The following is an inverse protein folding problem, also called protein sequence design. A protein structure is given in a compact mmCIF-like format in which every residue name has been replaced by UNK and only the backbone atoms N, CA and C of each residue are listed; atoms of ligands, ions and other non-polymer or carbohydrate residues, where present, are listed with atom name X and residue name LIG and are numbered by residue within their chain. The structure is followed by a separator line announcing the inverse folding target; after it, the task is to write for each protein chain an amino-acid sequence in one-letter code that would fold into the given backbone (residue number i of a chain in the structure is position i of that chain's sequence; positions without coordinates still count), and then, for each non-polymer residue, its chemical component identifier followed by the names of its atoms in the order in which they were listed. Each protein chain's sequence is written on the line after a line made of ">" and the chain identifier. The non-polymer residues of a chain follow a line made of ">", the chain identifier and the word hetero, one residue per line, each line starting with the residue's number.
data_IF_375466968069
#
_entry.id   IF_375466968069
#
_cell.length_a   1.000
_cell.length_b   1.000
_cell.length_c   1.000
_cell.angle_alpha   90.00
_cell.angle_beta   90.00
_cell.angle_gamma   90.00
#
_symmetry.space_group_name_H-M   'P 1'
#
loop_
_entity.id
_entity.type
_entity.pdbx_description
1 polymer ?
#
# COMPACT_ATOMS: atom_id res chain seq x y z
N UNK A 1 6.05 2.99 -17.91
CA UNK A 1 6.11 3.25 -16.89
C UNK A 1 5.14 2.54 -15.88
N UNK A 2 5.77 1.80 -14.59
CA UNK A 2 4.73 1.06 -13.99
C UNK A 2 4.38 1.45 -13.14
N UNK A 3 3.55 1.06 -12.41
CA UNK A 3 2.24 1.58 -11.64
C UNK A 3 2.11 0.30 -10.60
N UNK A 4 1.99 0.58 -9.26
CA UNK A 4 2.53 -0.48 -8.08
C UNK A 4 1.39 -0.37 -7.20
N UNK A 5 0.84 -1.80 -7.08
CA UNK A 5 -0.49 -2.33 -5.98
C UNK A 5 0.58 -2.32 -4.73
N UNK A 6 0.94 -1.52 -3.63
CA UNK A 6 1.28 -2.24 -2.11
C UNK A 6 -0.10 -2.83 -1.64
N UNK A 7 0.69 -4.11 -1.22
CA UNK A 7 -0.38 -4.97 -0.09
C UNK A 7 0.78 -5.04 0.67
N UNK A 8 -0.14 -5.84 1.94
CA UNK A 8 0.65 -6.67 3.64
C UNK A 8 0.81 -7.77 3.55
N UNK A 9 1.17 -8.39 4.54
CA UNK A 9 1.35 -9.44 4.98
C UNK A 9 -0.04 -9.49 6.06
N UNK A 10 -0.56 -8.47 6.40
CA UNK A 10 -1.32 -8.49 7.11
C UNK A 10 -2.06 -7.19 7.47
N UNK A 11 -3.50 -6.61 8.07
CA UNK A 11 -3.70 -5.58 9.01
C UNK A 11 -2.56 -4.71 9.38
N UNK A 12 -1.88 -3.36 9.60
CA UNK A 12 -1.20 -2.44 10.59
C UNK A 12 0.05 -2.97 10.15
N UNK A 13 0.72 -3.68 9.35
CA UNK A 13 1.98 -3.95 8.61
C UNK A 13 2.79 -2.41 8.15
N UNK A 14 1.78 -0.96 8.02
CA UNK A 14 2.12 -0.18 7.34
C UNK A 14 2.38 0.25 5.85
N UNK A 15 1.42 -0.84 5.24
CA UNK A 15 1.02 -0.06 4.20
C UNK A 15 1.06 1.29 3.33
N UNK A 16 0.45 2.09 4.04
CA UNK A 16 0.00 3.64 4.18
C UNK A 16 1.57 4.16 4.13
N UNK A 17 2.32 3.36 5.43
CA UNK A 17 3.85 4.35 5.76
C UNK A 17 4.53 3.73 4.65
N UNK A 18 4.73 2.71 3.76
CA UNK A 18 5.40 2.60 2.88
C UNK A 18 4.68 3.02 1.68
N UNK A 19 3.70 3.82 1.61
CA UNK A 19 2.74 3.92 0.18
C UNK A 19 3.38 5.34 0.18
N UNK A 20 3.52 6.16 1.32
CA UNK A 20 3.96 7.53 1.37
C UNK A 20 5.27 7.54 1.17
N UNK A 21 6.66 6.68 1.79
CA UNK A 21 7.50 6.95 1.74
C UNK A 21 7.78 6.48 0.23
N UNK A 22 7.32 5.41 -0.49
CA UNK A 22 7.66 5.37 -2.02
C UNK A 22 7.32 6.66 -2.83
N UNK A 23 5.63 7.56 -2.69
CA UNK A 23 5.48 8.64 -3.42
C UNK A 23 6.61 9.65 -2.91
N UNK A 24 7.04 9.76 -1.46
CA UNK A 24 8.46 10.60 -1.61
C UNK A 24 9.46 10.48 -2.52
N UNK A 25 9.85 9.06 -2.28
CA UNK A 25 11.11 8.85 -3.12
C UNK A 25 10.98 8.74 -4.49
N UNK A 26 9.53 8.56 -4.99
CA UNK A 26 9.39 9.45 -6.88
C UNK A 26 10.23 10.45 -6.96
N UNK A 27 9.39 11.49 -5.64
CA UNK A 27 9.55 12.94 -6.14
C UNK A 27 10.76 13.15 -5.87
N UNK A 28 11.47 12.36 -5.24
CA UNK A 28 12.98 12.93 -5.18
C UNK A 28 13.98 12.89 -6.59
N UNK A 29 13.17 11.51 -7.10
CA UNK A 29 13.84 11.27 -8.53
C UNK A 29 13.11 12.14 -9.80
N UNK A 30 12.06 12.98 -9.33
CA UNK A 30 11.67 13.90 -9.87
C UNK A 30 10.13 13.09 -10.69
N UNK A 31 10.17 12.31 -10.40
CA UNK A 31 8.54 11.83 -10.88
C UNK A 31 7.46 12.08 -10.21
N UNK A 32 6.29 11.99 -10.69
CA UNK A 32 5.27 12.88 -10.09
C UNK A 32 4.33 11.55 -9.83
N UNK A 33 4.44 10.63 -8.30
CA UNK A 33 3.42 9.78 -8.27
C UNK A 33 2.28 10.05 -7.50
N UNK A 34 1.21 9.88 -7.99
CA UNK A 34 -0.08 9.76 -7.76
C UNK A 34 -0.60 8.87 -6.93
N UNK A 35 -1.24 9.20 -5.58
CA UNK A 35 -1.51 8.68 -4.44
C UNK A 35 -3.14 7.55 -5.02
N UNK A 36 -3.50 6.36 -4.64
CA UNK A 36 -4.33 5.58 -4.80
C UNK A 36 -4.86 4.91 -3.57
N UNK A 37 -5.93 4.73 -3.08
CA UNK A 37 -6.64 4.22 -2.14
C UNK A 37 -8.01 3.49 -2.72
N UNK A 38 -8.10 2.59 -3.59
CA UNK A 38 -9.33 2.36 -4.35
C UNK A 38 -10.35 1.96 -3.46
N UNK A 39 -10.17 1.02 -1.74
CA UNK A 39 -11.10 0.62 -1.44
C UNK A 39 -10.29 1.76 0.20
N UNK A 40 -11.15 2.32 1.55
CA UNK A 40 -11.04 2.23 3.13
C UNK A 40 -11.87 2.14 3.46
N UNK A 41 -11.73 1.29 4.62
CA UNK A 41 -12.83 1.45 5.44
C UNK A 41 -12.18 2.18 6.92
N UNK A 42 -13.17 3.14 7.80
CA UNK A 42 -13.16 3.81 9.16
C UNK A 42 -12.86 4.99 8.29
N UNK A 43 -13.47 6.08 8.84
CA UNK A 43 -13.38 7.36 8.47
C UNK A 43 -12.81 8.27 9.57
N UNK A 44 -12.24 9.39 9.30
CA UNK A 44 -12.08 10.58 10.15
C UNK A 44 -12.59 11.95 10.14
N UNK A 45 -12.94 12.98 10.43
CA UNK A 45 -13.23 14.29 10.05
C UNK A 45 -12.60 15.06 9.98
N UNK A 46 -12.04 15.30 8.69
CA UNK A 46 -11.45 16.82 8.64
C UNK A 46 -11.58 17.35 7.36
N UNK A 47 -11.73 19.21 7.59
CA UNK A 47 -12.07 19.99 7.30
C UNK A 47 -13.69 20.29 7.11
N UNK A 48 -14.36 19.00 8.11
CA UNK A 48 -15.85 19.19 7.96
C UNK A 48 -16.01 17.66 6.77
N UNK A 49 -15.17 17.48 6.11
CA UNK A 49 -15.40 15.84 5.03
C UNK A 49 -14.86 14.76 5.79
N UNK A 50 -15.61 13.55 5.64
CA UNK A 50 -15.64 12.31 6.45
C UNK A 50 -14.50 11.64 5.15
N UNK A 51 -13.28 11.20 5.33
CA UNK A 51 -12.15 10.75 4.98
C UNK A 51 -11.42 9.91 5.49
N UNK A 52 -10.70 8.95 4.95
CA UNK A 52 -9.78 7.61 5.68
C UNK A 52 -8.63 8.45 6.49
N UNK A 53 -7.93 8.00 7.60
CA UNK A 53 -6.73 8.86 7.35
C UNK A 53 -5.52 7.96 6.73
N UNK A 54 -5.70 7.30 5.96
CA UNK A 54 -4.44 6.51 5.04
C UNK A 54 -4.39 7.58 4.07
N UNK A 55 -5.69 7.88 3.46
CA UNK A 55 -6.21 8.97 2.20
C UNK A 55 -5.67 10.20 2.48
N UNK A 56 -5.49 10.49 3.92
CA UNK A 56 -5.65 11.92 4.37
C UNK A 56 -3.73 11.99 4.00
N UNK A 57 -3.23 11.03 4.36
CA UNK A 57 -1.67 11.19 4.75
C UNK A 57 -1.00 10.81 3.15
N UNK A 58 -1.81 10.23 2.33
CA UNK A 58 -1.32 9.98 1.03
C UNK A 58 -1.50 11.31 0.12
N UNK A 59 -2.41 11.72 0.12
CA UNK A 59 -2.66 13.08 -0.37
C UNK A 59 -1.85 14.58 0.26
N UNK A 60 -1.75 14.14 1.67
CA UNK A 60 -0.61 15.38 2.23
C UNK A 60 0.64 15.11 1.33
N UNK A 61 1.31 13.60 1.71
CA UNK A 61 2.52 13.79 0.67
C UNK A 61 2.67 14.02 -0.34
N UNK A 62 1.62 13.41 -1.28
CA UNK A 62 1.47 13.50 -2.85
C UNK A 62 1.38 15.02 -3.31
N UNK A 63 1.03 16.08 -2.48
CA UNK A 63 0.66 17.34 -2.73
C UNK A 63 -0.42 16.96 -4.11
N UNK A 64 -1.12 16.37 -4.08
CA UNK A 64 -1.71 16.01 -5.84
C UNK A 64 -2.98 16.25 -5.51
N UNK A 65 -3.40 17.00 -6.61
CA UNK A 65 -4.53 18.11 -6.76
C UNK A 65 -5.96 17.11 -6.99
N UNK A 66 -5.74 15.97 -7.25
CA UNK A 66 -6.60 15.10 -8.01
C UNK A 66 -7.90 15.07 -7.16
N UNK A 67 -9.07 14.84 -7.60
CA UNK A 67 -10.31 15.06 -6.74
C UNK A 67 -10.20 13.80 -6.19
N UNK A 68 -11.01 13.65 -4.75
CA UNK A 68 -11.03 12.93 -4.19
C UNK A 68 -11.71 11.40 -4.07
N UNK A 69 -13.02 11.26 -4.99
CA UNK A 69 -13.42 10.20 -5.82
C UNK A 69 -12.14 9.24 -6.22
N UNK A 70 -11.40 10.08 -6.91
CA UNK A 70 -10.09 9.48 -8.26
C UNK A 70 -9.51 8.60 -7.62
N UNK A 71 -8.85 9.51 -5.88
CA UNK A 71 -7.75 8.71 -5.24
C UNK A 71 -8.35 8.02 -4.54
N UNK A 72 -9.88 7.78 -3.81
CA UNK A 72 -10.41 7.44 -3.05
C UNK A 72 -11.90 6.77 -3.24
N UNK A 73 -12.19 5.68 -4.47
CA UNK A 73 -13.23 5.39 -4.57
C UNK A 73 -14.76 5.21 -3.71
N UNK A 74 -14.08 4.53 -2.97
CA UNK A 74 -14.98 3.98 -1.90
C UNK A 74 -14.25 4.07 -0.45
N UNK A 75 -15.23 4.71 0.27
CA UNK A 75 -14.68 4.97 1.36
C UNK A 75 -16.06 4.74 2.67
N UNK A 76 -15.69 3.20 3.57
CA UNK A 76 -16.60 2.92 4.17
C UNK A 76 -16.57 3.99 5.54
N UNK A 77 -17.60 3.95 6.39
CA UNK A 77 -17.70 4.98 7.55
C UNK A 77 -16.74 4.05 8.65
N UNK A 78 -16.80 2.74 8.87
CA UNK A 78 -17.13 1.47 9.94
C UNK A 78 -15.48 1.47 9.25
N UNK A 79 -14.33 1.42 10.57
CA UNK A 79 -13.44 0.63 10.67
C UNK A 79 -13.55 -1.02 10.79
N UNK A 80 -14.29 -1.58 10.05
CA UNK A 80 -14.35 -3.23 9.55
C UNK A 80 -13.77 -3.91 8.27
N UNK A 81 -14.18 -5.06 7.87
CA UNK A 81 -14.03 -5.64 6.92
C UNK A 81 -14.27 -5.05 5.74
N UNK A 82 -13.21 -4.66 4.72
CA UNK A 82 -14.55 -3.74 3.73
C UNK A 82 -15.37 -4.23 2.97
N UNK A 83 -15.86 -5.20 2.46
CA UNK A 83 -16.74 -6.47 1.79
C UNK A 83 -18.21 -6.52 3.11
N UNK A 84 -17.98 -6.15 4.85
CA UNK A 84 -18.96 -5.94 5.51
C UNK A 84 -19.42 -4.51 5.56
N UNK A 85 -18.25 -3.86 5.38
CA UNK A 85 -18.71 -2.55 5.87
C UNK A 85 -19.42 -1.95 4.56
N UNK A 86 -19.55 -2.68 2.95
CA UNK A 86 -20.13 -2.22 1.80
C UNK A 86 -21.52 -2.62 1.73
N UNK A 87 -21.70 -3.93 2.84
CA UNK A 87 -22.98 -4.83 2.79
C UNK A 87 -23.82 -3.82 3.73
N UNK A 88 -23.13 -3.44 4.97
CA UNK A 88 -23.55 -2.42 5.95
C UNK A 88 -24.25 -0.99 5.15
N UNK A 89 -23.33 -0.71 4.28
CA UNK A 89 -24.00 0.79 3.56
C UNK A 89 -24.34 0.80 2.29
N UNK A 90 -25.28 -0.89 1.99
CA UNK A 90 -25.96 -1.50 0.69
C UNK A 90 -25.09 -0.89 -0.56
N UNK A 91 -23.19 -0.96 -0.78
CA UNK A 91 -22.52 -0.67 -1.67
C UNK A 91 -22.27 -1.89 -2.21
N UNK A 92 -21.87 -1.84 -3.59
CA UNK A 92 -21.48 -2.81 -4.59
C UNK A 92 -19.99 -2.20 -4.95
N UNK A 93 -18.73 -3.05 -4.89
CA UNK A 93 -17.66 -2.36 -5.10
C UNK A 93 -17.40 -3.02 -6.58
N UNK A 94 -17.48 -1.87 -7.39
CA UNK A 94 -17.43 -2.09 -8.75
C UNK A 94 -16.18 -1.89 -9.49
N UNK A 95 -15.25 -3.04 -10.32
CA UNK A 95 -13.98 -2.93 -10.61
C UNK A 95 -13.88 -1.56 -11.97
N UNK A 96 -15.04 -1.48 -12.67
CA UNK A 96 -14.97 -0.89 -13.66
C UNK A 96 -15.09 1.07 -13.00
N UNK A 97 -15.59 1.42 -11.59
CA UNK A 97 -15.07 2.66 -11.18
C UNK A 97 -14.49 2.71 -10.41
N UNK A 98 -13.54 1.74 -10.23
CA UNK A 98 -11.73 1.77 -9.53
C UNK A 98 -10.86 1.83 -10.95
N UNK A 99 -11.13 0.98 -11.31
CA UNK A 99 -10.44 1.01 -13.36
C UNK A 99 -10.33 2.73 -13.98
N UNK A 100 -11.77 3.34 -13.82
CA UNK A 100 -12.05 4.56 -14.48
C UNK A 100 -11.68 5.67 -13.32
N UNK A 101 -11.09 5.57 -12.49
CA UNK A 101 -10.67 6.71 -11.11
C UNK A 101 -8.84 6.23 -11.70
N UNK A 102 -8.64 5.24 -11.61
CA UNK A 102 -7.18 4.49 -12.06
C UNK A 102 -6.60 5.36 -13.14
N UNK A 103 -7.20 5.26 -13.97
CA UNK A 103 -6.91 5.58 -15.55
C UNK A 103 -7.09 7.62 -15.06
N UNK A 104 -7.81 8.07 -14.59
CA UNK A 104 -7.43 9.38 -14.37
C UNK A 104 -6.60 9.42 -13.93
N UNK A 105 -5.78 8.90 -12.70
CA UNK A 105 -4.69 9.84 -12.19
C UNK A 105 -3.55 8.83 -12.48
N UNK A 106 -3.32 7.88 -13.78
CA UNK A 106 -2.40 7.72 -14.49
C UNK A 106 -2.23 9.38 -16.41
N UNK A 107 -3.21 9.39 -16.02
CA UNK A 107 -3.48 10.22 -17.37
C UNK A 107 -2.68 11.66 -16.74
N UNK A 108 -2.45 12.17 -15.47
CA UNK A 108 -2.02 12.77 -14.34
C UNK A 108 -0.64 12.60 -14.06
N UNK A 109 -0.02 11.79 -13.81
CA UNK A 109 0.34 11.34 -13.37
C UNK A 109 1.97 10.49 -14.01
N UNK A 110 3.37 10.57 -13.22
CA UNK A 110 4.33 9.35 -14.10
C UNK A 110 3.70 7.89 -13.81
N UNK A 111 3.37 8.12 -12.49
CA UNK A 111 3.36 6.87 -11.68
C UNK A 111 1.95 6.84 -10.54
N UNK A 112 1.70 5.72 -10.22
CA UNK A 112 0.20 5.59 -10.19
C UNK A 112 0.71 4.42 -8.46
N UNK A 113 0.73 4.58 -7.20
CA UNK A 113 1.02 4.09 -5.90
C UNK A 113 -0.23 3.73 -5.54
N UNK A 114 -0.73 2.77 -6.35
CA UNK A 114 -2.09 2.03 -5.39
C UNK A 114 -2.12 1.04 -3.96
N UNK A 115 -2.77 1.69 -2.82
CA UNK A 115 -2.54 1.13 -1.85
C UNK A 115 -3.83 0.62 -1.70
N UNK A 116 -3.77 -1.01 -1.46
CA UNK A 116 -4.61 -2.15 -0.88
C UNK A 116 -5.34 -1.91 0.73
N UNK A 117 -6.48 -2.82 0.71
CA UNK A 117 -6.80 -2.38 2.01
C UNK A 117 -6.91 -3.85 3.39
N UNK A 118 -5.65 -3.93 4.17
CA UNK A 118 -6.07 -5.27 5.08
C UNK A 118 -4.87 -6.15 4.40
N UNK A 119 -5.09 -7.66 4.14
CA UNK A 119 -3.81 -8.62 4.07
C UNK A 119 -4.14 -8.74 2.05
N UNK A 120 -3.44 -9.24 1.56
CA UNK A 120 -3.52 -9.67 -0.16
C UNK A 120 -5.02 -10.23 -0.49
N UNK A 121 -5.25 -11.04 0.29
CA UNK A 121 -6.37 -11.71 -0.06
C UNK A 121 -7.89 -11.25 1.02
N UNK A 122 -7.91 -10.12 1.52
CA UNK A 122 -8.74 -9.62 2.32
C UNK A 122 -10.47 -9.21 1.30
N UNK A 123 -11.19 -9.62 1.43
CA UNK A 123 -12.85 -9.69 0.66
C UNK A 123 -12.71 -8.80 0.23
N UNK A 124 -13.30 -8.11 -1.18
CA UNK A 124 -14.06 -7.08 -1.27
C UNK A 124 -15.49 -7.12 -1.68
N UNK A 125 -15.65 -8.42 -2.04
CA UNK A 125 -17.17 -9.12 -1.92
C UNK A 125 -17.17 -10.35 -1.67
N UNK A 126 -18.22 -10.93 -2.09
CA UNK A 126 -18.30 -12.78 -1.45
C UNK A 126 -17.17 -13.43 -2.10
N UNK A 127 -17.43 -12.81 -3.62
CA UNK A 127 -16.30 -13.69 -4.69
C UNK A 127 -15.35 -13.23 -5.30
N UNK A 128 -14.75 -12.09 -4.38
CA UNK A 128 -13.88 -10.76 -5.00
C UNK A 128 -13.00 -10.39 -4.20
N UNK A 129 -11.42 -10.47 -4.34
CA UNK A 129 -11.20 -10.20 -3.11
C UNK A 129 -9.77 -9.18 -3.55
N UNK A 130 -9.06 -8.17 -2.90
CA UNK A 130 -8.45 -7.16 -3.14
C UNK A 130 -7.34 -7.81 -4.20
N UNK A 131 -6.50 -8.55 -4.37
CA UNK A 131 -5.80 -9.54 -5.02
C UNK A 131 -6.49 -9.37 -6.60
N UNK A 132 -7.70 -9.08 -6.89
CA UNK A 132 -8.49 -8.87 -8.57
C UNK A 132 -7.85 -7.16 -8.71
N UNK A 133 -7.40 -6.39 -8.10
CA UNK A 133 -7.06 -5.31 -8.01
C UNK A 133 -5.95 -4.91 -9.30
N UNK A 134 -4.70 -5.19 -8.62
CA UNK A 134 -3.51 -5.72 -9.30
C UNK A 134 -3.72 -6.15 -10.75
N UNK A 135 -4.58 -7.51 -10.52
CA UNK A 135 -4.62 -8.07 -11.97
C UNK A 135 -5.53 -7.23 -12.91
N UNK A 136 -6.40 -6.57 -12.84
CA UNK A 136 -7.41 -5.80 -13.35
C UNK A 136 -6.81 -4.52 -13.90
N UNK A 137 -5.42 -4.13 -13.06
CA UNK A 137 -5.15 -2.55 -13.66
C UNK A 137 -3.98 -3.26 -14.25
N UNK A 138 -3.40 -4.00 -14.20
CA UNK A 138 -1.93 -4.51 -14.66
C UNK A 138 -1.07 -4.30 -13.79
N UNK A 139 -1.20 -3.87 -12.59
CA UNK A 139 -0.10 -3.27 -11.88
C UNK A 139 1.00 -4.86 -11.15
N UNK A 140 2.21 -4.13 -10.98
CA UNK A 140 3.13 -4.76 -10.52
C UNK A 140 2.76 -4.61 -8.92
N UNK A 141 3.12 -6.15 -7.94
CA UNK A 141 3.05 -5.50 -6.63
C UNK A 141 4.62 -5.18 -5.48
N UNK A 142 3.54 -4.69 -4.84
CA UNK A 142 5.18 -4.28 -3.49
C UNK A 142 4.18 -4.85 -2.96
N UNK A 143 5.00 -5.79 -1.72
CA UNK A 143 4.64 -6.67 -0.53
C UNK A 143 5.54 -6.22 0.57
N UNK A 144 4.66 -5.09 1.84
CA UNK A 144 5.07 -4.99 3.23
C UNK A 144 5.00 -6.28 3.78
N UNK A 145 6.15 -6.41 4.38
CA UNK A 145 6.26 -7.28 5.18
C UNK A 145 6.58 -6.64 7.03
N UNK A 146 5.19 -6.58 7.59
CA UNK A 146 5.60 -6.31 9.23
C UNK A 146 6.65 -7.09 10.00
N UNK A 147 7.66 -6.90 10.42
CA UNK A 147 8.87 -7.34 10.76
C UNK A 147 8.21 -7.61 12.61
N UNK A 148 7.50 -8.91 12.79
CA UNK A 148 7.15 -9.35 13.64
C UNK A 148 6.92 -11.26 14.24
N UNK A 149 6.82 -11.94 15.34
CA UNK A 149 7.33 -12.98 15.18
C UNK A 149 5.76 -13.58 14.31
N UNK A 150 6.06 -14.64 13.48
CA UNK A 150 5.34 -15.51 12.44
C UNK A 150 5.68 -14.49 11.16
N UNK A 151 6.87 -13.69 11.09
CA UNK A 151 7.03 -12.85 9.77
C UNK A 151 7.60 -13.75 8.40
N UNK A 152 7.97 -14.97 8.64
CA UNK A 152 8.55 -15.89 7.57
C UNK A 152 7.37 -16.55 7.30
N UNK A 153 6.26 -17.50 7.71
CA UNK A 153 5.15 -17.88 7.93
C UNK A 153 4.03 -16.74 6.68
N UNK A 154 4.34 -15.22 7.40
CA UNK A 154 2.90 -14.63 6.83
C UNK A 154 3.27 -13.91 5.25
N UNK A 155 5.16 -14.19 5.05
CA UNK A 155 5.48 -13.75 4.04
C UNK A 155 5.58 -14.26 2.85
N UNK A 156 5.81 -15.67 3.27
CA UNK A 156 5.92 -16.55 1.91
C UNK A 156 4.70 -16.76 1.63
N UNK A 157 3.27 -17.27 2.26
CA UNK A 157 2.38 -17.27 2.12
C UNK A 157 1.52 -16.43 1.03
N UNK A 158 1.98 -15.05 1.58
CA UNK A 158 1.55 -14.19 0.86
C UNK A 158 2.05 -14.00 -0.49
N UNK A 159 3.60 -14.62 -0.44
CA UNK A 159 4.09 -14.06 -1.87
C UNK A 159 3.48 -15.90 -2.74
N UNK A 160 3.39 -16.51 -2.23
CA UNK A 160 3.11 -17.46 -2.89
C UNK A 160 1.18 -17.28 -3.50
N UNK A 161 0.45 -16.44 -2.49
CA UNK A 161 -0.94 -16.41 -3.10
C UNK A 161 -1.00 -14.94 -4.21
N UNK A 162 0.33 -14.06 -4.50
CA UNK A 162 0.93 -13.43 -5.37
C UNK A 162 0.97 -14.18 -6.76
N UNK A 163 1.87 -15.13 -6.54
CA UNK A 163 2.52 -15.53 -7.44
C UNK A 163 1.72 -16.77 -8.27
N UNK A 164 1.05 -17.29 -7.51
CA UNK A 164 -0.28 -18.21 -8.14
C UNK A 164 -1.51 -17.68 -8.96
N UNK A 165 -1.40 -15.93 -8.74
CA UNK A 165 -2.14 -15.24 -9.30
C UNK A 165 -1.43 -14.54 -10.79
N UNK A 166 -0.36 -15.36 -10.96
CA UNK A 166 0.80 -15.06 -12.47
C UNK A 166 0.70 -13.28 -12.17
N UNK A 167 0.82 -12.80 -10.55
CA UNK A 167 1.26 -11.72 -10.58
C UNK A 167 2.67 -11.22 -10.39
N UNK A 168 3.71 -10.03 -11.21
CA UNK A 168 4.53 -9.84 -10.67
C UNK A 168 5.06 -9.19 -9.21
N UNK A 169 5.69 -9.92 -8.65
CA UNK A 169 6.36 -9.30 -7.37
C UNK A 169 7.36 -8.61 -7.58
N UNK A 170 7.01 -6.94 -7.75
CA UNK A 170 8.44 -5.88 -8.32
C UNK A 170 9.01 -5.88 -7.19
N UNK A 171 8.74 -6.15 -5.46
CA UNK A 171 9.87 -6.24 -4.60
C UNK A 171 9.05 -6.25 -3.60
N UNK A 172 10.01 -6.16 -2.38
CA UNK A 172 9.41 -6.03 -1.14
C UNK A 172 10.20 -4.71 0.44
N UNK A 173 9.37 -4.77 0.89
CA UNK A 173 9.82 -3.82 2.07
C UNK A 173 9.36 -4.55 3.65
N UNK A 174 10.59 -4.72 4.41
CA UNK A 174 10.69 -4.79 5.83
C UNK A 174 10.17 -3.63 6.46
N UNK A 175 9.06 -4.03 7.62
CA UNK A 175 8.71 -2.50 7.84
C UNK A 175 8.97 -3.10 9.42
N UNK A 176 9.64 -2.13 10.36
CA UNK A 176 9.47 -2.15 11.69
C UNK A 176 8.33 -1.42 12.17
N UNK A 177 7.23 -2.19 13.23
CA UNK A 177 6.15 -1.50 13.19
C UNK A 177 5.97 -0.70 15.10
N UNK A 178 7.44 -1.44 15.69
CA UNK A 178 7.14 -1.24 17.22
C UNK A 178 8.47 -0.82 17.45
N UNK A 179 8.21 0.15 18.89
CA UNK A 179 9.84 0.96 18.94
C UNK A 179 11.14 -0.32 19.19
N UNK A 180 10.35 -1.38 20.10
CA UNK A 180 11.63 -2.39 19.90
C UNK A 180 11.55 -3.22 18.72
N UNK A 181 12.58 -3.44 18.12
CA UNK A 181 12.59 -5.00 16.83
C UNK A 181 12.46 -6.02 17.30
N UNK A 182 11.95 -7.12 16.76
CA UNK A 182 11.66 -8.32 17.13
C UNK A 182 12.77 -9.29 17.31
N UNK A 183 13.50 -10.09 17.92
CA UNK A 183 14.80 -10.91 18.13
C UNK A 183 14.59 -11.41 17.10
N UNK A 184 15.97 -11.58 16.77
CA UNK A 184 16.52 -12.24 15.75
C UNK A 184 16.25 -11.67 14.46
N UNK A 185 16.25 -10.13 14.33
CA UNK A 185 15.68 -9.27 13.14
C UNK A 185 16.23 -9.48 11.47
N UNK A 186 17.97 -9.58 11.88
CA UNK A 186 18.80 -9.94 11.29
C UNK A 186 18.62 -11.26 10.64
N UNK A 187 18.56 -12.00 11.26
CA UNK A 187 18.14 -13.57 10.55
C UNK A 187 17.27 -13.75 9.95
N UNK A 188 15.98 -13.11 10.62
CA UNK A 188 15.09 -13.08 9.94
C UNK A 188 14.41 -12.42 8.32
N UNK A 189 15.19 -10.99 8.44
CA UNK A 189 15.91 -10.55 6.92
C UNK A 189 16.12 -11.12 6.02
N UNK A 190 17.47 -11.34 6.74
CA UNK A 190 18.27 -12.52 5.57
C UNK A 190 17.93 -13.67 5.23
N UNK A 191 16.59 -14.86 5.82
CA UNK A 191 15.80 -15.64 5.40
C UNK A 191 15.27 -15.65 4.38
N UNK A 192 14.13 -13.73 4.58
CA UNK A 192 13.28 -13.58 3.61
C UNK A 192 13.99 -12.76 2.52
N UNK A 193 15.32 -12.29 2.50
CA UNK A 193 16.37 -12.56 0.73
C UNK A 193 16.31 -13.07 0.66
N UNK A 194 16.71 -14.52 0.90
CA UNK A 194 16.87 -15.82 0.10
C UNK A 194 15.66 -16.47 0.12
N UNK A 195 14.54 -16.56 0.21
CA UNK A 195 13.21 -16.81 -0.21
C UNK A 195 12.06 -16.18 -0.23
N UNK A 196 12.10 -15.43 -0.29
CA UNK A 196 10.98 -14.28 -1.38
C UNK A 196 11.40 -14.49 -2.95
N UNK A 197 12.53 -14.30 -3.38
CA UNK A 197 13.06 -14.44 -4.70
C UNK A 197 12.34 -12.67 -5.43
N UNK A 198 12.31 -11.94 -4.79
CA UNK A 198 12.32 -10.80 -5.72
C UNK A 198 13.35 -9.37 -4.56
N UNK A 199 13.51 -8.18 -4.98
CA UNK A 199 14.44 -7.43 -4.46
C UNK A 199 13.56 -7.09 -3.49
N UNK A 200 14.52 -6.81 -2.09
CA UNK A 200 14.32 -6.15 -1.19
C UNK A 200 14.64 -4.32 -1.03
N UNK A 201 13.44 -4.36 -1.30
CA UNK A 201 13.45 -2.59 -1.83
C UNK A 201 14.00 -1.38 -0.49
N UNK A 202 13.63 -2.20 0.49
CA UNK A 202 14.16 -1.57 2.05
C UNK A 202 13.82 -1.71 3.17
N UNK A 203 14.16 -1.62 4.52
CA UNK A 203 14.28 -1.78 5.62
C UNK A 203 13.93 -0.80 6.29
N UNK A 204 12.73 -0.31 6.90
CA UNK A 204 12.36 0.48 7.31
C UNK A 204 12.24 0.70 8.86
N UNK A 205 13.11 1.16 9.79
CA UNK A 205 12.77 1.63 11.38
C UNK A 205 11.29 1.97 11.61
N UNK A 206 11.55 1.71 12.98
CA UNK A 206 10.66 2.37 13.66
C UNK A 206 10.77 3.83 13.67
N UNK A 207 10.00 4.64 13.38
CA UNK A 207 9.84 6.28 13.54
C UNK A 207 9.03 6.69 14.68
N UNK A 208 10.06 7.15 15.70
CA UNK A 208 8.81 7.63 16.76
C UNK A 208 9.10 9.57 16.78
N UNK A 209 9.68 10.29 16.05
CA UNK A 209 10.15 11.65 15.79
C UNK A 209 9.38 12.38 14.94
N UNK A 210 8.58 11.86 14.24
CA UNK A 210 8.19 12.57 13.01
C UNK A 210 7.01 13.32 13.29
N UNK A 211 6.30 14.30 13.36
CA UNK A 211 5.15 15.00 13.01
C UNK A 211 4.00 14.98 12.37
N UNK A 212 4.69 14.86 11.27
CA UNK A 212 3.66 15.34 10.29
C UNK A 212 3.70 13.86 9.43
N UNK A 213 2.70 13.30 8.19
CA UNK A 213 3.41 12.04 7.15
C UNK A 213 4.21 12.34 6.41
N UNK A 214 4.18 13.28 5.83
CA UNK A 214 5.27 14.35 4.75
C UNK A 214 6.54 13.63 5.39
N UNK A 215 7.10 14.41 6.97
CA UNK A 215 8.32 14.50 7.38
C UNK A 215 8.70 12.87 7.33
N UNK A 216 7.46 12.06 8.05
CA UNK A 216 7.87 10.42 8.20
C UNK A 216 7.78 9.87 6.52
N UNK A 217 7.29 9.78 5.63
CA UNK A 217 7.40 9.54 4.40
C UNK A 217 8.51 10.10 3.94
N UNK A 218 9.38 11.06 4.23
CA UNK A 218 10.76 11.64 3.66
C UNK A 218 11.97 10.53 4.54
N UNK A 219 11.80 10.86 5.60
CA UNK A 219 12.57 10.07 6.16
C UNK A 219 12.69 8.78 5.69
N UNK A 220 11.82 7.99 5.59
CA UNK A 220 11.61 6.29 5.28
C UNK A 220 11.84 6.30 3.38
N UNK A 221 11.82 7.39 2.70
CA UNK A 221 12.37 7.28 1.33
C UNK A 221 13.67 7.27 1.37
N UNK A 222 14.59 7.34 2.63
CA UNK A 222 16.06 7.24 2.33
C UNK A 222 16.21 5.95 3.01
N UNK A 223 15.63 5.54 3.36
CA UNK A 223 15.76 3.79 3.59
C UNK A 223 14.92 2.65 2.30
N UNK A 224 14.77 3.23 1.16
CA UNK A 224 14.53 2.75 -0.18
C UNK A 224 15.20 2.89 -0.76
N UNK A 225 15.43 1.60 -2.04
CA UNK A 225 16.19 1.30 -2.93
C UNK A 225 15.16 1.36 -3.84
N UNK A 226 15.55 2.71 -5.09
CA UNK A 226 14.51 2.31 -6.32
C UNK A 226 14.86 2.47 -7.19
N UNK A 227 16.36 1.52 -7.72
CA UNK A 227 16.50 1.52 -8.85
C UNK A 227 16.03 0.70 -9.56
N UNK A 228 15.44 -0.18 -8.80
CA UNK A 228 14.16 -1.40 -9.72
C UNK A 228 12.94 -1.22 -10.22
N UNK A 229 12.33 0.39 -9.89
CA UNK A 229 11.34 1.13 -9.92
C UNK A 229 11.51 2.37 -11.21
N UNK A 230 12.42 2.73 -11.62
CA UNK A 230 12.55 3.33 -11.70
C UNK A 230 12.70 3.75 -13.55
N UNK A 231 12.49 1.89 -13.92
CA UNK A 231 12.51 1.62 -15.62
C UNK A 231 11.40 2.41 -15.97
#
# INVERSE_FOLDING_TARGET
>A
MNSYFITGTDTDVGKSHVACALIAAFATHGRRAAPMKPIAAGTVRVAGVEMNADVVALREVSGSAAALRDINPYCFSQAIAPHIAAQHENVVVEMDVIRAAFDRLKSAADTVVVEGAGGFLVPMSINRSMAEIPAALGLEVILVVGMRLGVLNHALLTVEAIRSRGLTLAGWVANTTAAAPMLAFDENLATLERMIGAPLLGALPFDAHSKTSLERARRAAAFLRMDTLLH
#
